data_IF_717143098068
#
_entry.id   IF_717143098068
#
_cell.length_a   1.000
_cell.length_b   1.000
_cell.length_c   1.000
_cell.angle_alpha   90.00
_cell.angle_beta   90.00
_cell.angle_gamma   90.00
#
_symmetry.space_group_name_H-M   'P 1'
#
loop_
_entity.id
_entity.type
_entity.pdbx_description
1 polymer ?
#
# COMPACT_ATOMS: atom_id res chain seq x y z
N UNK A 1 -0.71 15.99 5.31
CA UNK A 1 -0.19 15.33 6.45
C UNK A 1 1.51 15.23 5.75
N UNK A 2 2.43 15.29 6.79
CA UNK A 2 3.95 15.14 5.82
C UNK A 2 4.46 13.71 5.78
N UNK A 3 4.89 13.32 5.28
CA UNK A 3 5.52 11.61 4.53
C UNK A 3 6.08 11.36 5.90
N UNK A 4 7.23 11.61 6.69
CA UNK A 4 7.76 11.33 7.81
C UNK A 4 6.78 11.08 8.84
N UNK A 5 6.09 11.91 9.19
CA UNK A 5 4.86 11.88 10.76
C UNK A 5 3.48 10.81 9.92
N UNK A 6 3.46 10.70 8.75
CA UNK A 6 2.84 9.61 8.45
C UNK A 6 2.74 8.46 8.99
N UNK A 7 4.14 8.12 8.66
CA UNK A 7 4.90 6.46 8.30
C UNK A 7 5.34 6.11 9.93
N UNK A 8 5.99 7.36 10.40
CA UNK A 8 6.09 7.44 12.31
C UNK A 8 4.92 7.48 13.18
N UNK A 9 4.17 7.74 13.13
CA UNK A 9 2.80 7.58 13.75
C UNK A 9 2.30 6.00 13.38
N UNK A 10 2.00 6.09 12.18
CA UNK A 10 1.31 4.49 11.96
C UNK A 10 2.38 3.49 11.86
N UNK A 11 3.68 3.34 12.36
CA UNK A 11 4.64 2.22 12.91
C UNK A 11 4.24 1.41 11.48
N UNK A 12 4.33 2.10 10.35
CA UNK A 12 4.33 1.59 8.73
C UNK A 12 5.28 1.33 8.24
N UNK A 13 6.49 1.34 8.49
CA UNK A 13 7.51 0.59 7.69
C UNK A 13 8.17 -0.66 8.01
N UNK A 14 7.88 -1.15 6.81
CA UNK A 14 8.97 -2.62 6.88
C UNK A 14 10.09 -2.58 5.48
N UNK A 15 11.20 -2.58 6.75
CA UNK A 15 12.15 -2.92 5.60
C UNK A 15 12.86 -4.74 5.59
N UNK A 16 13.63 -4.74 4.65
CA UNK A 16 14.43 -6.14 3.73
C UNK A 16 12.73 -7.03 3.92
N UNK A 17 11.98 -7.00 3.60
CA UNK A 17 10.73 -7.98 3.37
C UNK A 17 10.71 -8.33 1.90
N UNK A 18 10.59 -9.73 2.96
CA UNK A 18 10.72 -11.22 1.73
C UNK A 18 9.49 -10.61 0.50
N UNK A 19 9.27 -11.19 0.03
CA UNK A 19 8.22 -11.98 -1.18
C UNK A 19 8.70 -12.17 -2.60
N UNK A 20 8.03 -13.13 -3.16
CA UNK A 20 7.81 -13.78 -3.92
C UNK A 20 7.43 -13.73 -5.23
N UNK A 21 6.23 -12.62 -5.57
CA UNK A 21 5.45 -12.11 -6.06
C UNK A 21 5.01 -10.58 -5.56
N UNK A 22 4.85 -9.97 -6.77
CA UNK A 22 4.18 -8.46 -6.06
C UNK A 22 3.10 -8.51 -5.99
N UNK A 23 1.74 -9.19 -5.55
CA UNK A 23 1.03 -9.71 -5.02
C UNK A 23 1.55 -9.50 -3.15
N UNK A 24 1.88 -10.36 -2.81
CA UNK A 24 2.60 -10.33 -1.56
C UNK A 24 3.46 -9.23 -1.39
N UNK A 25 4.43 -8.86 -2.20
CA UNK A 25 4.51 -7.10 -2.01
C UNK A 25 4.04 -6.19 -1.47
N UNK A 26 2.62 -5.98 -2.45
CA UNK A 26 1.58 -4.66 -2.11
C UNK A 26 1.17 -5.52 -0.71
N UNK A 27 0.13 -6.74 -0.43
CA UNK A 27 0.15 -7.17 0.86
C UNK A 27 0.83 -6.68 1.79
N UNK A 28 2.06 -7.06 1.74
CA UNK A 28 2.91 -6.20 3.33
C UNK A 28 2.52 -4.93 3.58
N UNK A 29 3.10 -3.85 2.31
CA UNK A 29 2.43 -2.72 2.30
C UNK A 29 1.05 -2.34 3.16
N UNK A 30 0.03 -3.02 2.28
CA UNK A 30 -1.85 -2.80 2.96
C UNK A 30 -1.50 -3.04 4.06
N UNK A 31 -0.98 -4.32 4.54
CA UNK A 31 -1.34 -4.97 5.74
C UNK A 31 -1.03 -4.33 6.92
N UNK A 32 0.21 -3.43 6.81
CA UNK A 32 0.77 -1.88 7.75
C UNK A 32 -0.16 -1.50 7.74
N UNK A 33 -1.07 -1.05 6.97
CA UNK A 33 -2.08 0.30 6.86
C UNK A 33 -3.54 -0.43 7.17
N UNK A 34 -3.46 -1.44 7.64
CA UNK A 34 -4.66 -2.10 7.71
C UNK A 34 -4.50 -2.19 9.42
N UNK A 35 -3.01 -2.77 10.13
CA UNK A 35 -2.75 -2.59 11.47
C UNK A 35 -2.94 -1.18 11.74
N UNK A 36 -2.77 -0.27 10.78
CA UNK A 36 -2.35 1.49 11.55
C UNK A 36 -4.27 1.91 11.73
N UNK A 37 -5.18 1.46 11.25
CA UNK A 37 -6.49 1.69 11.27
C UNK A 37 -6.83 2.51 9.58
N UNK A 38 -5.81 2.58 8.99
CA UNK A 38 -5.83 3.46 7.80
C UNK A 38 -6.63 3.38 6.59
N UNK A 39 -6.73 2.07 6.46
CA UNK A 39 -7.95 1.27 5.44
C UNK A 39 -8.12 0.15 6.18
N UNK A 40 -9.46 0.18 5.40
CA UNK A 40 -9.89 -1.51 5.37
C UNK A 40 -9.34 -2.72 4.61
N UNK A 41 -9.34 -4.14 5.07
CA UNK A 41 -8.62 -5.15 4.26
C UNK A 41 -8.91 -5.41 3.34
N UNK A 42 -10.72 -4.70 2.27
CA UNK A 42 -10.78 -5.01 0.63
C UNK A 42 -9.83 -3.71 0.37
N UNK A 43 -9.24 -3.09 0.89
CA UNK A 43 -8.42 -2.27 0.15
C UNK A 43 -7.54 -3.12 -0.86
N UNK A 44 -6.74 -4.15 0.04
CA UNK A 44 -5.62 -5.16 -1.16
C UNK A 44 -6.43 -5.15 -2.14
N UNK A 45 -7.42 -5.67 -2.11
CA UNK A 45 -8.56 -6.44 -3.24
C UNK A 45 -8.87 -5.44 -4.40
N UNK A 46 -8.80 -4.46 -3.74
CA UNK A 46 -8.96 -3.04 -5.08
C UNK A 46 -7.80 -2.71 -6.00
N UNK A 47 -6.86 -3.10 -5.26
CA UNK A 47 -5.75 -2.96 -5.99
C UNK A 47 -5.25 -3.75 -6.90
N UNK A 48 -5.59 -5.35 -6.56
CA UNK A 48 -5.53 -6.47 -7.05
C UNK A 48 -6.22 -6.02 -8.75
N UNK A 49 -7.63 -5.18 -8.33
CA UNK A 49 -8.86 -5.11 -9.46
C UNK A 49 -8.14 -4.45 -10.54
N UNK A 50 -7.54 -3.00 -9.89
CA UNK A 50 -7.13 -2.52 -10.64
C UNK A 50 -6.08 -2.48 -11.30
N UNK A 51 -5.07 -3.47 -11.06
CA UNK A 51 -4.36 -3.93 -11.68
C UNK A 51 -4.68 -4.89 -13.03
N UNK A 52 -5.84 -5.74 -12.94
CA UNK A 52 -6.47 -6.63 -13.56
C UNK A 52 -6.59 -5.74 -14.72
N UNK A 53 -7.64 -4.55 -14.30
CA UNK A 53 -8.29 -3.38 -15.29
C UNK A 53 -7.04 -2.51 -16.18
N UNK A 54 -6.11 -1.92 -15.39
CA UNK A 54 -5.50 -0.57 -16.19
C UNK A 54 -3.98 -1.26 -15.98
N UNK A 55 -3.62 -2.59 -15.99
CA UNK A 55 -2.14 -2.66 -15.85
C UNK A 55 -1.68 -2.19 -14.59
N UNK A 56 -0.33 -2.55 -14.50
CA UNK A 56 0.46 -1.98 -13.23
C UNK A 56 0.39 -0.08 -13.02
N UNK A 57 -0.69 0.25 -13.21
CA UNK A 57 -0.35 1.98 -13.17
C UNK A 57 -0.28 2.76 -11.82
N UNK A 58 0.42 1.90 -11.23
CA UNK A 58 0.91 2.40 -9.72
C UNK A 58 2.81 2.27 -9.89
N UNK A 59 3.09 1.91 -11.08
CA UNK A 59 4.60 1.58 -10.99
C UNK A 59 5.12 3.10 -11.67
N UNK A 60 5.75 3.64 -10.54
CA UNK A 60 6.84 5.21 -11.43
C UNK A 60 7.81 4.92 -11.69
N UNK A 61 8.53 4.36 -11.33
CA UNK A 61 9.80 4.36 -12.12
C UNK A 61 10.56 2.62 -11.79
N UNK A 62 11.61 1.92 -12.51
CA UNK A 62 12.09 0.64 -12.57
C UNK A 62 12.62 0.66 -10.75
N UNK A 63 12.40 0.14 -10.00
CA UNK A 63 12.84 -0.05 -8.51
C UNK A 63 11.47 0.42 -7.33
N UNK A 64 10.73 1.34 -7.67
CA UNK A 64 9.73 2.04 -7.62
C UNK A 64 7.97 2.20 -7.37
N UNK A 65 7.62 1.64 -6.79
CA UNK A 65 5.99 1.59 -6.57
C UNK A 65 5.12 2.12 -5.70
N UNK A 66 4.27 2.79 -5.87
CA UNK A 66 3.26 3.48 -5.20
C UNK A 66 1.82 2.53 -5.43
N UNK A 67 1.40 1.23 -4.81
CA UNK A 67 0.08 0.67 -4.86
C UNK A 67 -0.91 1.50 -4.49
N UNK A 68 -2.06 1.81 -5.22
CA UNK A 68 -2.86 3.00 -4.50
C UNK A 68 -4.39 2.59 -5.23
N UNK A 69 -5.53 2.17 -4.49
CA UNK A 69 -6.81 2.71 -5.20
C UNK A 69 -7.35 3.72 -4.81
N UNK A 70 -9.00 3.86 -4.96
CA UNK A 70 -9.65 4.91 -5.06
C UNK A 70 -10.17 5.03 -3.69
N UNK A 71 -10.44 6.28 -2.78
CA UNK A 71 -10.52 6.30 -1.42
C UNK A 71 -12.24 5.64 -1.12
N UNK A 72 -13.32 5.64 -1.69
CA UNK A 72 -14.23 4.81 -1.83
C UNK A 72 -14.01 3.19 -1.38
N UNK A 73 -13.08 2.57 -2.03
CA UNK A 73 -12.17 0.99 -2.07
C UNK A 73 -11.81 0.32 -0.91
N UNK A 74 -11.83 1.51 0.82
CA UNK A 74 -11.39 1.08 1.85
C UNK A 74 -10.88 2.30 2.42
N UNK A 75 -10.65 3.24 2.01
CA UNK A 75 -9.46 3.93 2.78
C UNK A 75 -10.23 4.83 4.29
N UNK A 76 -9.80 4.88 5.20
CA UNK A 76 -10.64 5.72 6.43
C UNK A 76 -9.99 6.50 6.72
N UNK A 77 -8.33 6.64 6.41
CA UNK A 77 -8.08 8.50 6.75
C UNK A 77 -6.93 8.50 5.74
N UNK A 78 -5.89 9.76 5.33
CA UNK A 78 -4.62 9.64 5.09
C UNK A 78 -3.90 8.99 5.23
N UNK A 79 -3.22 7.98 4.90
CA UNK A 79 -1.62 7.15 5.33
C UNK A 79 -0.66 7.07 4.40
N UNK A 80 0.48 6.72 4.77
CA UNK A 80 1.50 5.92 3.84
C UNK A 80 1.63 4.63 4.62
N UNK A 81 2.54 4.13 3.98
CA UNK A 81 3.33 2.75 4.32
C UNK A 81 4.58 2.61 3.20
N UNK A 82 5.79 2.25 3.88
CA UNK A 82 7.13 2.24 3.11
C UNK A 82 7.24 0.05 3.16
N UNK A 83 7.83 -0.24 1.92
CA UNK A 83 8.36 -1.46 2.23
C UNK A 83 9.62 -1.13 1.45
N UNK A 84 10.54 -2.25 1.67
CA UNK A 84 11.99 -2.15 0.63
C UNK A 84 12.47 -4.00 0.85
#
# INVERSE_FOLDING_TARGET
MKLRDSLAENNSIRLQAEANTWQEAVKIGVDLLVAADVVEPRYYQAILDGVEQFGPYFVIAPGLAMPHGRPEEGVKKTGFSLVT
#
